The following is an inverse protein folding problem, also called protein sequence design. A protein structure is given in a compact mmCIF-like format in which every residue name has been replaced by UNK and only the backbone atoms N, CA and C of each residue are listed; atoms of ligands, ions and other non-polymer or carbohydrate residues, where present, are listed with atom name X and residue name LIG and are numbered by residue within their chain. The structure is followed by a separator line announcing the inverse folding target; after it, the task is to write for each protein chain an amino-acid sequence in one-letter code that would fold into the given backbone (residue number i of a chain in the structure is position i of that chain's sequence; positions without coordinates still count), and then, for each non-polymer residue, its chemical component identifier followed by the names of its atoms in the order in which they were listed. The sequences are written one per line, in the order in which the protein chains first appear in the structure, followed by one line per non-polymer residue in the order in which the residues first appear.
data_IF_017810103381
#
_entry.id   IF_017810103381
#
_cell.length_a   1.000
_cell.length_b   1.000
_cell.length_c   1.000
_cell.angle_alpha   90.00
_cell.angle_beta   90.00
_cell.angle_gamma   90.00
#
_symmetry.space_group_name_H-M   'P 1'
#
loop_
_entity.id
_entity.type
_entity.pdbx_description
1 polymer ?
#
# COMPACT_ATOMS: atom_id res chain seq x y z
N UNK A 1 -37.80 -26.73 1.98
CA UNK A 1 -37.11 -26.06 1.15
C UNK A 1 -37.62 -24.61 1.51
N UNK A 2 -36.20 -23.51 1.56
CA UNK A 2 -36.62 -22.12 1.38
C UNK A 2 -37.41 -21.20 2.49
N UNK A 3 -36.69 -21.21 3.93
CA UNK A 3 -36.78 -19.79 4.59
C UNK A 3 -35.13 -19.54 4.53
N UNK A 4 -34.50 -20.27 5.10
CA UNK A 4 -32.94 -20.63 5.47
C UNK A 4 -32.14 -20.44 3.99
N UNK A 5 -32.45 -20.72 3.39
CA UNK A 5 -31.78 -20.13 1.69
C UNK A 5 -31.97 -19.58 1.07
N UNK A 6 -33.52 -18.50 1.40
CA UNK A 6 -33.48 -17.77 0.74
C UNK A 6 -32.99 -16.03 1.77
N UNK A 7 -32.45 -16.83 3.00
CA UNK A 7 -31.39 -15.55 3.90
C UNK A 7 -30.27 -15.62 3.25
N UNK A 8 -29.63 -16.53 3.38
CA UNK A 8 -28.44 -17.55 2.46
C UNK A 8 -28.23 -16.41 1.75
N UNK A 9 -29.25 -16.54 0.70
CA UNK A 9 -28.94 -15.91 -0.93
C UNK A 9 -29.39 -14.24 -0.57
N UNK A 10 -29.80 -13.85 0.08
CA UNK A 10 -29.47 -12.21 0.17
C UNK A 10 -29.11 -11.84 1.00
N UNK A 11 -28.05 -12.46 1.71
CA UNK A 11 -26.99 -12.38 2.46
C UNK A 11 -26.07 -12.17 1.72
N UNK A 12 -25.92 -13.06 0.98
CA UNK A 12 -24.87 -13.60 -0.11
C UNK A 12 -24.81 -12.43 -1.18
N UNK A 13 -25.89 -12.10 -1.57
CA UNK A 13 -26.35 -10.79 -2.57
C UNK A 13 -26.07 -9.33 -2.13
N UNK A 14 -26.04 -9.19 -0.69
CA UNK A 14 -25.02 -7.90 0.10
C UNK A 14 -23.92 -8.15 0.40
N UNK A 15 -23.02 -9.60 0.15
CA UNK A 15 -21.57 -9.19 0.07
C UNK A 15 -21.13 -9.29 -0.92
N UNK A 16 -21.63 -9.16 -2.07
CA UNK A 16 -21.27 -8.58 -3.52
C UNK A 16 -20.12 -7.15 -2.82
N UNK A 17 -18.71 -7.11 -2.61
CA UNK A 17 -18.15 -5.81 -2.13
C UNK A 17 -19.14 -4.52 -3.45
N UNK A 18 -19.98 -3.97 -2.11
CA UNK A 18 -20.23 -2.49 -2.54
C UNK A 18 -18.74 -1.58 -2.54
N UNK A 19 -18.00 -2.08 -3.44
CA UNK A 19 -16.89 -1.03 -4.09
C UNK A 19 -17.82 0.75 -4.24
N UNK A 20 -17.35 1.39 -3.33
CA UNK A 20 -17.73 2.16 -3.15
C UNK A 20 -17.24 2.98 -3.72
N UNK A 21 -18.38 3.56 -5.02
CA UNK A 21 -18.13 3.86 -6.46
C UNK A 21 -18.82 5.43 -6.86
N UNK A 22 -18.88 5.68 -5.30
CA UNK A 22 -19.55 7.40 -4.96
C UNK A 22 -18.77 8.19 -5.66
N UNK A 23 -17.29 7.97 -5.60
CA UNK A 23 -16.39 8.73 -6.58
C UNK A 23 -16.55 8.52 -7.71
N UNK A 24 -16.48 8.08 -7.99
CA UNK A 24 -16.98 7.88 -10.12
C UNK A 24 -18.15 7.95 -10.14
N UNK A 25 -19.02 7.78 -9.62
CA UNK A 25 -20.36 8.59 -9.88
C UNK A 25 -20.62 9.91 -9.86
N UNK A 26 -19.87 10.35 -8.23
CA UNK A 26 -19.88 11.45 -8.87
C UNK A 26 -18.99 12.72 -9.93
N UNK A 27 -18.40 11.83 -10.54
CA UNK A 27 -17.66 12.88 -12.31
C UNK A 27 -18.53 13.03 -13.14
N UNK A 28 -19.76 12.33 -12.93
CA UNK A 28 -21.42 12.20 -13.87
C UNK A 28 -21.86 12.97 -13.30
N UNK A 29 -22.03 13.32 -12.25
CA UNK A 29 -23.23 14.17 -11.52
C UNK A 29 -21.84 15.72 -11.44
N UNK A 30 -20.85 15.88 -12.07
CA UNK A 30 -20.18 17.23 -12.49
C UNK A 30 -19.29 17.32 -13.37
N UNK A 31 -20.09 17.23 -14.43
CA UNK A 31 -18.76 17.53 -15.10
C UNK A 31 -17.97 19.09 -16.15
N UNK A 32 -18.47 19.89 -15.28
CA UNK A 32 -17.31 20.85 -14.92
C UNK A 32 -16.38 20.89 -13.88
N UNK A 33 -15.79 19.40 -13.54
CA UNK A 33 -15.04 19.08 -12.88
C UNK A 33 -14.19 18.08 -13.43
N UNK A 34 -14.52 17.58 -14.64
CA UNK A 34 -13.63 17.05 -15.69
C UNK A 34 -12.59 17.38 -16.21
N UNK A 35 -11.51 17.11 -16.20
CA UNK A 35 -10.15 17.63 -16.80
C UNK A 35 -9.82 16.72 -17.88
N UNK A 36 -9.76 16.76 -19.51
CA UNK A 36 -9.64 16.45 -20.91
C UNK A 36 -8.60 16.43 -21.34
N UNK A 37 -7.51 17.26 -20.78
CA UNK A 37 -6.49 17.26 -21.80
C UNK A 37 -5.24 16.07 -21.32
N UNK A 38 -5.25 15.44 -20.55
CA UNK A 38 -4.85 14.50 -19.52
C UNK A 38 -3.31 15.04 -19.41
N UNK A 39 -2.46 15.66 -20.18
CA UNK A 39 -0.82 16.80 -19.93
C UNK A 39 -1.48 17.76 -19.42
N UNK A 40 -0.50 18.11 -18.41
CA UNK A 40 -0.31 19.21 -17.82
C UNK A 40 0.87 19.90 -18.27
N UNK A 41 0.84 21.27 -19.14
CA UNK A 41 1.32 22.38 -19.58
C UNK A 41 0.95 24.04 -19.21
N UNK A 42 1.45 24.67 -19.34
CA UNK A 42 1.10 25.98 -19.15
C UNK A 42 -0.42 26.31 -19.78
N UNK A 43 -0.94 25.96 -21.27
CA UNK A 43 -1.87 26.12 -22.12
C UNK A 43 -3.13 25.08 -21.47
N UNK A 44 -2.74 23.91 -21.23
CA UNK A 44 -3.39 22.97 -20.37
C UNK A 44 -4.11 23.30 -19.40
N UNK A 45 -3.57 23.78 -18.52
CA UNK A 45 -3.75 24.31 -17.22
C UNK A 45 -4.31 25.36 -16.83
N UNK A 46 -4.88 25.96 -18.30
CA UNK A 46 -5.88 26.85 -18.21
C UNK A 46 -7.58 25.70 -17.92
N UNK A 47 -7.21 24.82 -18.70
CA UNK A 47 -8.91 24.11 -18.65
C UNK A 47 -8.67 22.78 -17.17
N UNK A 48 -7.75 23.20 -16.61
CA UNK A 48 -7.97 22.49 -14.82
C UNK A 48 -8.95 22.70 -14.23
N UNK A 49 -9.66 22.09 -13.46
CA UNK A 49 -11.13 22.65 -13.13
C UNK A 49 -10.72 22.99 -11.05
N UNK A 50 -10.31 24.63 -11.15
CA UNK A 50 -9.28 25.10 -9.90
C UNK A 50 -10.18 25.10 -8.83
N UNK A 51 -11.44 24.48 -8.75
CA UNK A 51 -12.71 24.93 -7.86
C UNK A 51 -13.19 23.89 -7.77
N UNK A 52 -12.74 22.80 -8.24
CA UNK A 52 -13.73 21.30 -7.67
C UNK A 52 -12.46 20.92 -7.18
N UNK A 53 -13.44 20.31 -5.61
CA UNK A 53 -12.99 19.31 -4.65
C UNK A 53 -12.11 18.07 -5.06
N UNK A 54 -13.11 17.70 -6.02
CA UNK A 54 -12.81 16.19 -6.64
C UNK A 54 -12.76 16.61 -8.19
N UNK A 55 -11.51 16.22 -8.37
CA UNK A 55 -11.43 15.94 -9.93
C UNK A 55 -11.16 14.86 -10.52
N UNK A 56 -11.91 14.63 -11.96
CA UNK A 56 -12.20 13.59 -12.85
C UNK A 56 -11.08 13.70 -13.96
N UNK A 57 -10.52 12.87 -14.55
CA UNK A 57 -9.67 12.69 -15.47
C UNK A 57 -8.34 11.96 -15.35
N UNK A 58 -7.20 12.09 -16.39
CA UNK A 58 -6.45 11.83 -16.23
C UNK A 58 -5.41 12.76 -16.41
N UNK A 59 -4.51 12.61 -15.17
CA UNK A 59 -3.21 13.95 -15.20
C UNK A 59 -2.37 13.03 -15.25
N UNK A 60 -1.35 13.56 -16.53
CA UNK A 60 0.30 13.23 -16.67
C UNK A 60 0.78 14.97 -16.41
N UNK A 61 1.95 14.65 -15.60
CA UNK A 61 3.24 15.35 -15.29
C UNK A 61 4.17 14.40 -16.24
N UNK A 62 5.19 15.41 -16.77
CA UNK A 62 6.18 14.76 -17.35
C UNK A 62 7.88 15.83 -17.49
N UNK A 63 8.71 15.08 -17.91
CA UNK A 63 9.78 16.09 -17.99
C UNK A 63 10.35 17.21 -18.88
N UNK A 64 8.49 17.23 -19.33
CA UNK A 64 8.33 18.16 -20.90
C UNK A 64 7.54 19.64 -20.09
N UNK A 65 6.81 19.12 -18.74
CA UNK A 65 5.75 20.27 -18.50
C UNK A 65 6.81 21.60 -18.65
N UNK A 66 6.12 23.00 -18.33
CA UNK A 66 6.33 24.04 -18.35
C UNK A 66 6.02 24.50 -16.99
N UNK A 67 5.16 23.88 -16.39
CA UNK A 67 4.75 24.80 -14.89
C UNK A 67 5.92 24.40 -13.83
N UNK A 68 6.17 25.38 -13.17
CA UNK A 68 6.82 25.14 -12.06
C UNK A 68 5.64 24.84 -10.78
N UNK A 69 6.63 24.21 -9.62
CA UNK A 69 6.10 23.58 -8.01
C UNK A 69 5.36 24.55 -7.69
N UNK A 70 5.62 25.67 -7.76
CA UNK A 70 4.48 27.14 -7.03
C UNK A 70 3.24 26.67 -7.94
N UNK A 71 3.25 27.00 -9.17
CA UNK A 71 1.61 26.66 -10.39
C UNK A 71 1.37 25.44 -10.04
N UNK A 72 1.92 24.05 -10.02
CA UNK A 72 1.53 23.10 -9.92
C UNK A 72 0.61 23.26 -8.26
N UNK A 73 1.41 23.65 -7.27
CA UNK A 73 0.66 23.56 -5.94
C UNK A 73 -0.15 24.47 -5.81
N UNK A 74 -0.70 25.62 -6.78
CA UNK A 74 -1.33 26.59 -6.90
C UNK A 74 -2.93 25.75 -7.49
N UNK A 75 -2.28 25.24 -8.74
CA UNK A 75 -3.22 24.43 -9.32
C UNK A 75 -4.35 23.19 -8.82
N UNK A 76 -3.39 22.56 -8.09
CA UNK A 76 -4.09 21.69 -7.21
C UNK A 76 -4.64 21.73 -5.96
N UNK A 77 -4.50 23.29 -5.09
CA UNK A 77 -4.87 23.20 -3.52
C UNK A 77 -6.17 23.08 -3.46
N UNK A 78 -6.91 22.99 -4.19
CA UNK A 78 -8.30 22.90 -4.11
C UNK A 78 -8.37 21.42 -4.61
N UNK A 79 -8.04 20.75 -4.62
CA UNK A 79 -8.34 19.27 -4.87
C UNK A 79 -8.21 18.02 -3.72
N UNK A 80 -8.86 17.26 -3.75
CA UNK A 80 -9.10 16.55 -2.37
C UNK A 80 -8.66 14.86 -2.95
N UNK A 81 -9.62 14.68 -4.38
CA UNK A 81 -9.95 13.57 -4.14
C UNK A 81 -9.69 14.51 -6.07
N UNK A 82 -8.97 12.51 -6.58
CA UNK A 82 -8.34 12.47 -8.17
C UNK A 82 -9.33 11.19 -8.46
N UNK A 83 -10.36 10.99 -9.55
CA UNK A 83 -11.16 10.33 -9.67
C UNK A 83 -10.70 10.08 -11.35
N UNK A 84 -9.79 8.56 -11.82
CA UNK A 84 -8.99 8.78 -12.97
C UNK A 84 -7.62 8.15 -12.85
N UNK A 85 -6.18 8.86 -13.43
CA UNK A 85 -5.15 8.19 -13.79
C UNK A 85 -4.37 9.23 -13.08
N UNK A 86 -3.39 9.24 -12.48
CA UNK A 86 -2.31 10.08 -12.45
C UNK A 86 -0.95 9.33 -12.48
N UNK A 87 -0.22 10.15 -13.65
CA UNK A 87 1.17 9.66 -14.26
C UNK A 87 2.21 10.88 -14.10
N UNK A 88 3.19 10.64 -13.47
CA UNK A 88 4.35 11.43 -12.96
C UNK A 88 5.41 10.81 -13.25
N UNK A 89 6.23 11.57 -14.50
CA UNK A 89 7.42 10.50 -14.95
C UNK A 89 8.38 11.38 -15.46
N UNK A 90 9.42 10.89 -15.46
CA UNK A 90 10.67 11.59 -15.95
C UNK A 90 11.00 12.98 -15.73
N UNK A 91 10.72 13.22 -14.14
CA UNK A 91 10.41 15.02 -13.76
C UNK A 91 11.90 14.70 -13.09
N UNK A 92 12.32 16.10 -12.60
CA UNK A 92 13.53 16.17 -11.86
C UNK A 92 12.79 16.85 -10.01
N UNK A 93 11.89 16.37 -9.93
CA UNK A 93 10.68 16.85 -8.07
C UNK A 93 11.91 16.23 -7.29
N UNK A 94 12.12 16.47 -6.43
CA UNK A 94 12.52 15.91 -5.54
C UNK A 94 11.53 15.32 -4.77
N UNK A 95 10.36 15.83 -4.83
CA UNK A 95 8.93 15.31 -3.73
C UNK A 95 7.88 15.64 -4.93
N UNK A 96 6.38 15.53 -4.18
CA UNK A 96 5.31 15.53 -4.92
C UNK A 96 4.47 16.66 -4.15
N UNK A 97 5.09 17.34 -3.33
CA UNK A 97 4.33 17.85 -2.07
C UNK A 97 3.18 18.85 -2.60
N UNK A 98 3.28 19.41 -3.54
CA UNK A 98 2.81 19.89 -4.80
C UNK A 98 1.09 19.14 -4.98
N UNK A 99 0.94 18.14 -4.37
CA UNK A 99 0.07 16.86 -4.58
C UNK A 99 -0.75 17.10 -2.63
N UNK A 100 0.34 17.77 -1.72
CA UNK A 100 -0.12 17.41 -0.50
C UNK A 100 -1.63 17.62 -0.02
N UNK A 101 -2.60 18.70 -0.78
CA UNK A 101 -3.75 18.36 -0.39
C UNK A 101 -4.49 17.16 -0.69
N UNK A 102 -4.02 15.85 -1.78
CA UNK A 102 -4.75 14.98 -2.16
C UNK A 102 -5.08 14.25 -0.85
N UNK A 103 -6.41 14.27 -0.94
CA UNK A 103 -6.99 13.03 0.31
C UNK A 103 -6.86 11.38 -0.15
N UNK A 104 -7.39 11.56 -1.57
CA UNK A 104 -8.25 9.70 -2.20
C UNK A 104 -7.60 9.92 -3.64
N UNK A 105 -7.06 8.86 -3.84
CA UNK A 105 -7.04 8.45 -5.29
C UNK A 105 -8.18 7.35 -5.59
N UNK A 106 -8.73 7.42 -6.37
CA UNK A 106 -9.65 6.15 -6.94
C UNK A 106 -9.30 6.17 -8.62
N UNK A 107 -8.81 5.07 -9.38
CA UNK A 107 -8.95 4.71 -10.73
C UNK A 107 -10.24 4.37 -10.88
N UNK A 108 -10.47 4.76 -12.26
CA UNK A 108 -11.94 4.75 -13.03
C UNK A 108 -11.78 3.99 -14.11
N UNK A 109 -11.82 2.74 -14.11
CA UNK A 109 -11.73 1.31 -15.04
C UNK A 109 -13.11 1.24 -15.67
N UNK A 110 -13.57 2.27 -15.19
CA UNK A 110 -15.28 2.17 -15.88
C UNK A 110 -15.17 3.14 -17.29
N UNK A 111 -14.12 3.66 -17.09
CA UNK A 111 -14.08 5.47 -18.18
C UNK A 111 -13.13 5.00 -18.87
N UNK A 112 -11.61 4.69 -18.59
CA UNK A 112 -9.93 4.59 -18.88
C UNK A 112 -9.82 3.21 -19.23
N UNK A 113 -8.94 2.81 -20.28
CA UNK A 113 -8.30 1.73 -20.16
C UNK A 113 -7.14 1.46 -18.37
N UNK A 114 -7.46 0.40 -18.03
CA UNK A 114 -6.22 -0.38 -16.85
C UNK A 114 -4.91 0.71 -16.71
N UNK A 115 -4.58 0.65 -18.08
CA UNK A 115 -3.12 1.58 -18.26
C UNK A 115 -3.03 3.03 -17.81
N UNK A 116 -4.33 3.52 -17.89
CA UNK A 116 -4.19 4.61 -18.13
C UNK A 116 -5.01 5.66 -16.98
N UNK A 117 -6.23 4.15 -16.30
CA UNK A 117 -6.22 4.73 -14.90
C UNK A 117 -5.45 4.54 -13.72
N UNK A 118 -4.13 4.38 -14.41
CA UNK A 118 -3.30 4.11 -12.56
C UNK A 118 -2.33 5.10 -11.87
N UNK A 119 -2.53 4.76 -10.48
CA UNK A 119 -1.19 5.75 -10.08
C UNK A 119 0.18 5.40 -10.29
N UNK A 120 0.88 5.81 -11.45
CA UNK A 120 2.47 5.48 -11.81
C UNK A 120 2.62 7.25 -11.29
N UNK A 121 4.11 6.76 -10.94
CA UNK A 121 5.08 7.49 -10.72
C UNK A 121 6.75 7.31 -10.85
N UNK A 122 6.89 7.04 -11.73
CA UNK A 122 8.09 6.99 -12.65
C UNK A 122 9.40 7.24 -13.31
N UNK A 123 10.40 7.05 -13.14
CA UNK A 123 11.82 7.40 -13.85
C UNK A 123 11.83 9.17 -13.21
N UNK A 124 11.42 9.40 -11.86
CA UNK A 124 11.60 10.86 -11.52
C UNK A 124 13.48 10.16 -10.33
N UNK A 125 14.30 10.77 -11.22
CA UNK A 125 15.62 10.45 -10.98
C UNK A 125 15.97 11.27 -9.64
N UNK A 126 15.46 12.81 -9.57
CA UNK A 126 15.98 13.65 -8.23
C UNK A 126 14.67 12.99 -7.07
N UNK A 127 13.74 12.22 -7.40
CA UNK A 127 12.56 12.15 -6.15
C UNK A 127 12.78 11.30 -5.18
N UNK A 128 12.72 11.69 -3.70
CA UNK A 128 13.61 11.41 -2.72
C UNK A 128 12.45 10.56 -1.82
N UNK A 129 11.23 11.42 -2.00
CA UNK A 129 10.00 10.85 -1.06
C UNK A 129 8.35 11.12 -1.78
N UNK A 130 7.86 10.79 -1.93
CA UNK A 130 6.00 11.29 -2.91
C UNK A 130 5.95 12.40 -1.64
N UNK A 131 5.43 12.09 -0.43
CA UNK A 131 5.33 13.51 0.75
C UNK A 131 3.77 13.60 0.15
N UNK A 132 3.10 12.66 -0.19
CA UNK A 132 1.36 12.87 -0.27
C UNK A 132 1.00 12.78 1.12
N UNK A 133 1.41 14.19 2.17
CA UNK A 133 0.72 14.24 3.50
C UNK A 133 -0.28 13.64 3.84
N UNK A 134 -1.59 13.93 3.00
CA UNK A 134 -2.78 14.03 3.70
C UNK A 134 -3.38 12.89 2.79
N UNK A 135 -2.95 11.62 2.17
CA UNK A 135 -3.52 10.75 1.07
C UNK A 135 -3.97 9.84 2.51
N UNK A 136 -4.75 9.66 2.75
CA UNK A 136 -5.65 8.64 3.29
C UNK A 136 -6.14 7.41 2.44
N UNK A 137 -6.65 7.46 1.36
CA UNK A 137 -6.78 6.27 0.62
C UNK A 137 -6.44 6.24 -1.14
N UNK A 138 -6.21 4.87 -1.39
CA UNK A 138 -5.81 4.51 -2.77
C UNK A 138 -6.69 3.41 -3.19
N UNK A 139 -7.35 3.53 -4.02
CA UNK A 139 -8.32 2.44 -4.67
C UNK A 139 -7.82 2.74 -6.31
N UNK A 140 -7.03 1.28 -6.69
CA UNK A 140 -6.32 0.95 -7.50
C UNK A 140 -6.43 -0.27 -8.29
N UNK A 141 -6.31 -0.80 -8.86
CA UNK A 141 -5.67 -2.23 -9.33
C UNK A 141 -4.13 -2.19 -9.74
N UNK A 142 -3.67 -1.13 -9.98
CA UNK A 142 -2.27 -1.11 -10.09
C UNK A 142 -1.91 0.38 -9.54
N UNK A 143 -0.54 0.13 -8.91
CA UNK A 143 0.05 0.95 -8.07
C UNK A 143 1.58 0.80 -8.83
N UNK A 144 1.84 2.00 -9.42
CA UNK A 144 3.38 1.81 -9.97
C UNK A 144 4.76 2.90 -9.73
N UNK A 145 5.40 2.29 -8.68
CA UNK A 145 6.40 3.28 -8.17
C UNK A 145 7.81 3.06 -8.86
N UNK A 146 8.16 3.11 -9.77
CA UNK A 146 9.12 2.39 -10.47
C UNK A 146 10.66 3.01 -10.88
N UNK A 147 11.67 3.13 -11.26
CA UNK A 147 12.80 3.52 -11.78
C UNK A 147 12.98 5.05 -10.78
N UNK A 148 12.63 5.26 -9.69
CA UNK A 148 13.09 6.66 -8.99
C UNK A 148 14.23 6.24 -8.05
N UNK A 149 15.27 6.44 -9.20
CA UNK A 149 16.99 5.77 -8.19
C UNK A 149 17.06 7.05 -6.86
N UNK A 150 16.51 7.62 -6.62
CA UNK A 150 16.85 8.93 -5.07
C UNK A 150 15.68 8.49 -4.37
N UNK A 151 15.21 7.81 -4.32
CA UNK A 151 13.47 7.53 -3.55
C UNK A 151 14.04 6.51 -2.40
N UNK A 152 13.91 7.45 -0.98
CA UNK A 152 14.12 7.36 0.06
C UNK A 152 13.16 6.58 0.96
N UNK A 153 12.04 7.10 0.65
CA UNK A 153 10.88 6.52 1.17
C UNK A 153 9.46 6.92 0.87
N UNK A 154 8.79 6.51 1.06
CA UNK A 154 6.70 6.84 0.18
C UNK A 154 6.69 8.42 0.80
N UNK A 155 6.93 8.35 2.85
CA UNK A 155 6.54 9.02 2.76
C UNK A 155 4.54 9.80 2.59
N UNK A 156 4.27 8.63 3.50
CA UNK A 156 2.20 8.45 3.03
C UNK A 156 1.90 8.39 4.63
N UNK A 157 2.07 9.17 5.74
CA UNK A 157 1.89 9.31 7.39
C UNK A 157 -0.09 9.32 7.29
N UNK A 158 -0.37 9.09 6.63
CA UNK A 158 -2.02 9.32 7.09
C UNK A 158 -2.94 8.22 5.88
N UNK A 159 -1.74 7.29 5.30
CA UNK A 159 -2.30 6.43 4.49
C UNK A 159 -2.97 5.00 5.51
N UNK A 160 -4.37 4.86 5.21
CA UNK A 160 -5.21 4.38 6.48
C UNK A 160 -5.80 2.86 5.34
N UNK A 161 -5.99 3.22 4.06
CA UNK A 161 -6.85 2.30 3.71
C UNK A 161 -5.80 2.19 1.99
N UNK A 162 -5.56 0.97 1.14
CA UNK A 162 -5.96 0.67 -0.05
C UNK A 162 -6.35 -0.69 -0.27
N UNK A 163 -7.51 -0.20 -0.91
CA UNK A 163 -8.55 -1.13 -1.54
C UNK A 163 -8.12 -1.68 -2.86
N UNK A 164 -8.25 -2.50 -3.33
CA UNK A 164 -7.38 -3.00 -4.53
C UNK A 164 -9.08 -3.70 -5.34
N UNK A 165 -8.79 -2.56 -6.84
CA UNK A 165 -10.11 -2.85 -7.36
C UNK A 165 -9.81 -4.17 -8.60
N UNK A 166 -9.90 -5.49 -8.10
CA UNK A 166 -9.49 -7.05 -8.83
C UNK A 166 -8.54 -7.92 -8.62
N UNK A 167 -8.64 -8.74 -8.92
CA UNK A 167 -7.58 -9.74 -8.89
C UNK A 167 -5.99 -9.59 -9.52
N UNK A 168 -5.58 -8.32 -9.17
CA UNK A 168 -4.39 -8.10 -9.80
C UNK A 168 -3.53 -7.72 -9.08
N UNK A 169 -1.91 -8.05 -9.27
CA UNK A 169 -0.66 -8.23 -8.46
C UNK A 169 -0.59 -6.35 -8.39
N UNK A 170 -0.33 -6.22 -7.06
CA UNK A 170 0.07 -4.80 -6.50
C UNK A 170 1.96 -5.36 -6.90
N UNK A 171 1.94 -4.04 -7.63
CA UNK A 171 3.49 -4.04 -7.84
C UNK A 171 4.45 -2.51 -7.33
N UNK A 172 4.81 -2.71 -6.61
CA UNK A 172 5.57 -2.04 -5.89
C UNK A 172 6.96 -1.94 -6.51
N UNK A 173 7.34 -2.37 -7.61
CA UNK A 173 8.55 -2.29 -8.16
C UNK A 173 9.42 -1.16 -8.18
N UNK A 174 10.45 -1.05 -7.21
CA UNK A 174 11.27 -0.36 -7.14
C UNK A 174 12.15 -1.07 -8.08
N UNK A 175 12.91 -0.19 -8.72
CA UNK A 175 13.25 -0.91 -10.04
C UNK A 175 14.29 -2.13 -9.79
N UNK A 176 15.18 -2.56 -10.54
CA UNK A 176 16.38 -4.09 -10.70
C UNK A 176 17.24 -3.77 -9.16
N UNK A 177 17.88 -2.65 -9.17
CA UNK A 177 19.16 -2.65 -8.51
C UNK A 177 18.80 -2.16 -7.08
N UNK A 178 19.38 -3.07 -6.03
CA UNK A 178 18.89 -2.92 -4.67
C UNK A 178 19.44 -1.66 -3.79
N UNK A 179 18.11 -0.79 -4.02
CA UNK A 179 18.47 1.06 -3.79
C UNK A 179 19.04 0.62 -2.11
N UNK A 180 20.01 1.21 -2.04
CA UNK A 180 20.29 1.27 -0.36
C UNK A 180 19.82 1.99 0.73
N UNK A 181 18.63 2.78 0.04
CA UNK A 181 18.28 4.27 0.82
C UNK A 181 17.11 3.44 1.46
N UNK A 182 15.98 3.08 0.01
CA UNK A 182 14.99 3.05 -0.05
C UNK A 182 14.22 2.11 1.16
N UNK A 183 13.59 2.49 2.19
CA UNK A 183 12.60 0.85 2.58
C UNK A 183 11.28 1.63 2.64
N UNK A 184 10.37 0.42 3.00
CA UNK A 184 8.84 0.99 2.98
C UNK A 184 8.58 1.11 4.88
N UNK A 185 7.45 2.10 4.56
CA UNK A 185 7.67 2.15 6.24
C UNK A 185 6.39 0.92 6.51
N UNK A 186 6.44 0.56 8.17
CA UNK A 186 5.72 -0.81 8.52
C UNK A 186 3.68 -0.04 8.51
N UNK A 187 3.69 1.35 8.38
CA UNK A 187 2.46 1.44 8.59
C UNK A 187 1.75 2.05 7.07
N UNK A 188 2.81 1.68 5.86
CA UNK A 188 2.24 1.85 4.61
C UNK A 188 1.62 -0.07 4.55
N UNK A 189 2.95 -0.84 4.98
CA UNK A 189 2.21 -2.13 4.42
C UNK A 189 1.06 -2.46 5.40
N UNK A 190 0.77 -1.80 6.73
CA UNK A 190 -0.47 -1.99 7.32
C UNK A 190 -1.31 -1.92 6.54
N UNK A 191 -1.44 -0.57 5.88
CA UNK A 191 -2.66 0.40 4.81
C UNK A 191 -2.95 -0.67 3.72
N UNK A 192 -1.72 -1.55 2.97
CA UNK A 192 -1.92 -2.00 2.20
C UNK A 192 -2.64 -3.77 2.58
N UNK A 193 -2.37 -4.08 3.25
CA UNK A 193 -2.59 -5.20 4.03
C UNK A 193 -3.54 -5.50 4.88
N UNK A 194 -4.63 -4.20 5.44
CA UNK A 194 -5.52 -3.91 6.47
C UNK A 194 -6.45 -4.42 5.82
N UNK A 195 -7.27 -5.00 4.62
CA UNK A 195 -8.07 -5.50 3.99
C UNK A 195 -7.44 -6.93 3.54
N UNK A 196 -8.37 -8.03 3.42
CA UNK A 196 -8.29 -8.67 2.30
C UNK A 196 -7.90 -8.52 0.99
N UNK A 197 -7.03 -8.32 0.45
CA UNK A 197 -6.74 -8.05 -0.71
C UNK A 197 -6.29 -9.31 -1.20
N UNK A 198 -7.11 -9.58 -2.21
CA UNK A 198 -6.76 -11.14 -3.09
C UNK A 198 -5.38 -11.04 -4.10
N UNK A 199 -4.16 -10.75 -3.47
CA UNK A 199 -3.63 -9.73 -4.81
C UNK A 199 -2.40 -10.25 -3.54
N UNK A 200 -1.34 -10.65 -4.74
CA UNK A 200 -0.04 -10.61 -4.46
C UNK A 200 0.78 -9.40 -4.31
N UNK A 201 1.53 -8.72 -3.11
CA UNK A 201 1.73 -7.48 -2.53
C UNK A 201 3.55 -7.60 -2.50
N UNK A 202 3.73 -7.36 -4.06
CA UNK A 202 4.66 -7.24 -4.75
C UNK A 202 6.33 -5.73 -4.23
N UNK A 203 6.29 -5.85 -3.38
CA UNK A 203 7.66 -4.89 -3.01
C UNK A 203 8.95 -4.78 -3.03
N UNK A 204 10.05 -4.84 -3.64
CA UNK A 204 11.20 -5.10 -3.56
C UNK A 204 11.87 -3.67 -2.44
N UNK A 205 12.31 -3.92 -1.45
CA UNK A 205 12.79 -3.09 -0.96
C UNK A 205 13.07 -3.62 0.91
N UNK A 206 13.74 -2.90 1.65
CA UNK A 206 13.87 -3.44 3.14
C UNK A 206 12.63 -2.74 3.63
N UNK A 207 12.72 -2.59 5.00
CA UNK A 207 11.21 -2.05 6.19
C UNK A 207 12.29 -1.21 6.68
N UNK A 208 11.60 0.33 6.86
CA UNK A 208 12.36 0.86 7.72
C UNK A 208 12.28 0.77 9.18
N UNK A 209 13.27 0.81 9.79
CA UNK A 209 13.46 0.88 11.55
C UNK A 209 12.92 2.30 11.56
N UNK A 210 11.96 2.28 12.19
CA UNK A 210 11.57 3.89 13.04
C UNK A 210 12.51 4.04 14.43
N UNK A 211 12.77 5.62 14.14
CA UNK A 211 13.40 6.11 15.00
C UNK A 211 12.80 6.14 16.32
N UNK A 212 13.12 5.54 17.24
CA UNK A 212 12.42 5.79 18.29
C UNK A 212 10.87 5.17 18.95
N UNK A 213 10.86 3.93 18.38
CA UNK A 213 9.26 3.33 17.98
C UNK A 213 9.51 2.03 19.55
N UNK A 214 8.53 2.80 20.65
CA UNK A 214 8.67 1.65 21.25
C UNK A 214 8.08 0.38 21.13
N UNK A 215 8.02 -0.90 21.31
CA UNK A 215 7.91 -1.92 21.39
C UNK A 215 8.41 -2.56 19.89
N UNK A 216 9.13 -1.60 19.04
CA UNK A 216 9.46 -2.38 17.62
C UNK A 216 10.85 -2.54 18.12
N UNK A 217 11.07 -3.82 17.49
CA UNK A 217 12.68 -4.53 17.92
C UNK A 217 12.78 -5.04 16.28
N UNK A 218 14.89 -5.04 16.16
CA UNK A 218 15.16 -5.79 15.37
C UNK A 218 15.46 -6.93 15.77
N UNK A 219 15.71 -7.37 17.24
CA UNK A 219 15.57 -9.04 17.58
C UNK A 219 14.59 -9.04 18.44
N UNK A 220 14.42 -10.32 19.23
CA UNK A 220 13.44 -10.67 19.59
C UNK A 220 13.76 -10.36 21.30
N UNK A 221 13.25 -9.36 21.73
CA UNK A 221 12.75 -9.55 23.30
C UNK A 221 11.75 -9.24 23.76
N UNK A 222 11.68 -9.32 25.31
CA UNK A 222 10.48 -9.70 26.01
C UNK A 222 9.83 -7.71 25.88
N UNK A 223 8.64 -8.13 25.54
CA UNK A 223 7.89 -6.98 25.24
C UNK A 223 7.27 -6.21 23.87
N UNK A 224 8.27 -7.02 23.20
CA UNK A 224 8.14 -6.62 21.56
C UNK A 224 7.26 -7.24 20.93
N UNK A 225 6.18 -5.93 20.42
CA UNK A 225 4.95 -6.40 19.56
C UNK A 225 5.12 -6.16 18.12
N UNK A 226 6.37 -5.66 17.23
CA UNK A 226 6.64 -5.65 16.31
C UNK A 226 7.62 -5.76 16.11
N UNK A 227 8.55 -7.01 15.31
CA UNK A 227 10.06 -7.60 14.98
C UNK A 227 10.00 -7.41 13.09
N UNK A 228 11.11 -6.21 13.25
CA UNK A 228 11.71 -6.09 11.85
C UNK A 228 12.86 -7.31 11.75
N UNK A 229 12.79 -7.95 10.75
CA UNK A 229 13.66 -9.03 10.67
C UNK A 229 13.04 -10.55 10.88
N UNK A 230 14.41 -11.10 10.38
CA UNK A 230 13.48 -12.77 10.45
C UNK A 230 13.40 -13.11 11.90
N UNK A 231 12.87 -14.09 12.29
CA UNK A 231 12.42 -14.91 13.70
C UNK A 231 12.83 -16.33 13.35
N UNK A 232 13.96 -16.71 14.17
CA UNK A 232 14.34 -17.88 14.08
C UNK A 232 14.25 -18.56 15.66
N UNK A 233 13.42 -19.30 15.45
CA UNK A 233 13.10 -20.49 16.90
C UNK A 233 13.62 -21.85 16.92
N UNK A 234 14.56 -21.89 17.73
CA UNK A 234 15.29 -23.44 17.36
C UNK A 234 15.47 -24.25 18.81
N UNK A 235 16.14 -24.96 19.23
CA UNK A 235 15.84 -26.01 20.43
C UNK A 235 16.62 -24.48 21.43
N UNK A 236 15.58 -24.73 22.56
CA UNK A 236 15.96 -23.63 23.91
C UNK A 236 15.95 -22.39 23.49
N UNK A 237 15.15 -21.81 22.52
CA UNK A 237 14.63 -20.54 22.29
C UNK A 237 13.52 -20.20 23.47
N UNK A 238 14.10 -18.83 24.35
CA UNK A 238 13.19 -18.12 25.39
C UNK A 238 11.83 -17.56 24.68
N UNK A 239 10.91 -18.34 24.60
CA UNK A 239 9.35 -18.28 24.52
C UNK A 239 8.80 -16.83 24.88
N UNK A 240 9.03 -16.30 26.03
CA UNK A 240 8.76 -14.95 26.47
C UNK A 240 9.89 -14.04 25.79
N UNK A 241 10.50 -14.26 24.69
CA UNK A 241 10.63 -12.92 24.05
C UNK A 241 9.30 -12.66 22.68
N UNK A 242 8.72 -13.03 22.57
CA UNK A 242 7.35 -13.48 21.51
C UNK A 242 6.05 -13.63 21.95
N UNK A 243 6.05 -13.67 23.38
CA UNK A 243 5.11 -13.54 23.95
C UNK A 243 3.65 -12.33 23.82
N UNK A 244 4.85 -11.39 23.49
CA UNK A 244 4.02 -10.12 23.44
C UNK A 244 4.19 -9.63 21.39
N UNK A 245 4.72 -10.78 20.80
CA UNK A 245 4.52 -10.10 19.49
C UNK A 245 3.35 -10.16 18.56
N UNK A 246 2.88 -9.68 18.20
CA UNK A 246 1.94 -9.14 17.09
C UNK A 246 1.99 -9.50 15.93
N UNK A 247 3.20 -8.45 15.15
CA UNK A 247 3.41 -8.47 14.01
C UNK A 247 5.08 -9.18 13.97
N UNK A 248 5.36 -9.60 12.32
CA UNK A 248 6.41 -9.79 12.19
C UNK A 248 6.41 -9.23 10.41
N UNK A 249 7.63 -9.05 10.84
CA UNK A 249 7.98 -8.35 8.98
C UNK A 249 9.31 -9.23 8.49
N UNK A 250 9.14 -10.63 8.09
CA UNK A 250 10.22 -10.88 7.64
C UNK A 250 9.83 -12.58 7.88
N UNK A 251 10.69 -13.24 7.64
CA UNK A 251 10.55 -15.10 7.80
C UNK A 251 10.46 -15.34 8.94
N UNK A 252 9.14 -16.33 9.76
CA UNK A 252 9.31 -17.46 10.89
C UNK A 252 10.14 -18.70 10.15
N UNK A 253 10.90 -18.79 10.82
CA UNK A 253 11.54 -19.68 11.01
C UNK A 253 11.64 -20.86 12.62
N UNK A 254 10.66 -21.87 12.47
CA UNK A 254 10.31 -22.66 13.69
C UNK A 254 11.20 -23.77 13.43
N UNK A 255 12.40 -24.17 13.57
CA UNK A 255 13.59 -25.60 13.36
C UNK A 255 13.81 -26.30 14.26
N UNK A 256 14.13 -27.77 14.27
CA UNK A 256 14.34 -28.54 15.11
C UNK A 256 14.29 -28.46 16.85
N UNK A 257 12.84 -27.87 16.95
CA UNK A 257 12.33 -27.47 18.25
C UNK A 257 11.88 -28.47 19.24
N UNK A 258 11.57 -28.65 20.74
CA UNK A 258 11.22 -30.16 21.47
C UNK A 258 9.49 -29.55 21.51
N UNK A 259 9.32 -28.42 20.88
CA UNK A 259 7.60 -27.97 21.63
C UNK A 259 6.63 -29.25 20.65
N UNK A 260 5.89 -29.11 21.47
CA UNK A 260 4.52 -29.88 20.61
C UNK A 260 3.59 -28.39 20.42
N UNK A 261 3.43 -27.66 20.66
CA UNK A 261 2.63 -26.67 19.80
C UNK A 261 3.14 -25.02 19.52
N UNK A 262 2.57 -24.50 19.24
CA UNK A 262 2.88 -23.22 18.93
C UNK A 262 1.91 -22.00 19.75
N UNK A 263 1.37 -22.29 20.80
CA UNK A 263 0.57 -21.42 21.31
C UNK A 263 1.00 -20.30 21.70
N UNK A 264 2.48 -20.15 22.45
CA UNK A 264 2.95 -19.10 22.87
C UNK A 264 3.58 -17.75 21.83
N UNK A 265 3.26 -18.21 20.38
CA UNK A 265 2.91 -17.38 19.57
C UNK A 265 1.47 -16.85 19.50
N UNK A 266 0.65 -16.87 20.39
CA UNK A 266 -1.04 -16.78 20.33
C UNK A 266 -1.23 -15.29 20.26
N UNK A 267 -0.08 -14.58 20.32
CA UNK A 267 -0.30 -13.03 20.18
C UNK A 267 -0.52 -12.58 18.33
N UNK A 268 0.54 -13.51 17.98
CA UNK A 268 0.92 -13.27 16.32
C UNK A 268 -0.60 -13.20 15.63
N UNK A 269 -0.64 -11.90 14.93
CA UNK A 269 -2.20 -11.63 14.01
C UNK A 269 -1.06 -11.48 12.71
N UNK A 270 0.05 -11.61 12.46
CA UNK A 270 0.24 -11.10 11.10
C UNK A 270 1.98 -11.39 10.76
N UNK A 271 2.33 -12.36 9.55
CA UNK A 271 3.43 -12.46 9.10
C UNK A 271 3.53 -11.88 7.71
N UNK A 272 4.77 -10.59 7.58
CA UNK A 272 4.88 -9.76 6.31
C UNK A 272 6.18 -10.07 5.86
N UNK A 273 6.09 -10.92 4.80
CA UNK A 273 7.64 -11.07 3.93
C UNK A 273 6.97 -10.40 2.72
N UNK A 274 8.04 -9.46 2.45
CA UNK A 274 8.64 -8.92 1.27
C UNK A 274 9.43 -9.65 0.27
N UNK A 275 9.29 -9.23 -1.09
CA UNK A 275 9.34 -10.19 -2.21
C UNK A 275 8.65 -11.52 -2.35
N UNK A 276 10.05 -12.20 -3.64
CA UNK A 276 9.02 -14.22 -3.24
C UNK A 276 9.03 -15.08 -2.43
N UNK A 277 9.32 -14.17 -1.26
CA UNK A 277 10.45 -15.40 0.27
C UNK A 277 9.06 -16.22 0.80
N UNK A 278 9.65 -16.86 1.46
CA UNK A 278 8.41 -17.90 2.17
C UNK A 278 8.80 -17.02 3.83
N UNK A 279 6.98 -17.14 3.87
CA UNK A 279 7.13 -16.45 5.04
C UNK A 279 6.88 -17.24 6.04
N UNK A 280 6.48 -18.55 6.45
CA UNK A 280 6.67 -19.65 7.14
C UNK A 280 7.34 -20.72 6.60
N UNK A 281 8.32 -21.03 7.26
CA UNK A 281 8.81 -22.16 7.82
C UNK A 281 8.96 -23.32 8.60
N UNK A 282 8.37 -24.43 8.96
CA UNK A 282 8.85 -25.25 9.64
C UNK A 282 9.17 -26.48 9.88
N UNK A 283 10.37 -27.09 9.82
CA UNK A 283 11.26 -27.72 9.38
C UNK A 283 11.89 -28.42 11.18
N UNK A 284 11.56 -30.36 10.79
CA UNK A 284 12.59 -30.84 11.92
C UNK A 284 11.78 -30.71 13.05
N UNK A 285 10.77 -30.78 13.74
CA UNK A 285 9.86 -30.66 14.78
C UNK A 285 9.47 -32.17 15.24
N UNK A 286 10.44 -32.89 15.67
CA UNK A 286 9.66 -34.10 15.83
C UNK A 286 8.64 -34.42 17.02
N UNK A 287 8.35 -33.57 17.43
CA UNK A 287 7.61 -33.92 18.91
C UNK A 287 6.05 -32.65 18.73
N UNK A 288 6.13 -31.79 17.59
CA UNK A 288 5.26 -31.24 17.16
C UNK A 288 3.99 -31.81 17.09
N UNK A 289 2.77 -31.51 17.74
CA UNK A 289 1.65 -32.00 17.45
C UNK A 289 0.50 -31.06 17.02
N UNK A 290 0.68 -30.03 17.37
CA UNK A 290 -0.55 -28.68 16.78
C UNK A 290 0.13 -27.69 15.98
N UNK A 291 0.47 -27.59 15.17
CA UNK A 291 0.49 -26.12 14.26
C UNK A 291 -0.25 -24.75 14.39
N UNK A 292 -0.96 -25.36 14.88
CA UNK A 292 -2.58 -23.88 15.24
C UNK A 292 -1.98 -22.33 15.73
N UNK A 293 -2.25 -21.21 14.89
CA UNK A 293 -1.69 -20.30 15.28
C UNK A 293 -2.87 -19.36 15.60
N UNK A 294 -3.34 -19.08 17.02
CA UNK A 294 -4.56 -18.87 16.95
C UNK A 294 -5.19 -17.54 16.59
N UNK A 295 -4.11 -16.97 16.60
CA UNK A 295 -4.93 -15.06 15.93
C UNK A 295 -4.01 -15.10 14.79
N UNK A 296 -3.61 -15.70 13.84
CA UNK A 296 -2.76 -15.47 13.26
C UNK A 296 -4.25 -15.57 11.52
N UNK A 297 -3.89 -14.44 11.33
CA UNK A 297 -4.80 -14.14 9.70
C UNK A 297 -3.71 -14.27 8.93
N UNK A 298 -4.52 -15.72 7.95
CA UNK A 298 -4.20 -15.68 6.69
C UNK A 298 -4.23 -14.53 5.92
N UNK A 299 -3.71 -13.87 5.19
CA UNK A 299 -3.85 -12.52 4.20
C UNK A 299 -4.20 -13.42 2.77
#
# INVERSE_FOLDING_TARGET
MNLLLKFIFLFLITQLSKIDCWDIKSCDANPSCKFNETFLSQDTSQNFPKNCSTVCGIVLINGTTDLSVEQLTELFKNMRILVGGLHIRNTTFENLRFLAGLRRFVADYTRYPIYDAQLRITYNRELRELGLLNLTTIKSSVVDIFRNEKLEKLNLPKLEIAKFLGNYTIQFLMGYDKYPKFCIETQVLDALTRRRNQCDLVVNSDICIPENAPNVCTVPTVGCQRLIGNLNITKGFDVRKVESLKRLYGTLNITNTDFTDFRFLGNLTHIFQLEYAVALYVVGNKNLKNMEFPKLRVL
#
